data_IF_110263338008
#
_entry.id   IF_110263338008
#
_cell.length_a   1.000
_cell.length_b   1.000
_cell.length_c   1.000
_cell.angle_alpha   90.00
_cell.angle_beta   90.00
_cell.angle_gamma   90.00
#
_symmetry.space_group_name_H-M   'P 1'
#
loop_
_entity.id
_entity.type
_entity.pdbx_description
1 polymer ?
#
# COMPACT_ATOMS: atom_id res chain seq x y z
N UNK A 1 -24.41 -55.61 -7.19
CA UNK A 1 -23.35 -56.76 -8.09
C UNK A 1 -23.64 -55.32 -9.31
N UNK A 2 -22.16 -54.28 -9.01
CA UNK A 2 -21.09 -54.61 -9.86
C UNK A 2 -22.37 -53.09 -11.09
N UNK A 3 -21.57 -52.45 -11.59
CA UNK A 3 -20.38 -51.58 -11.76
C UNK A 3 -19.66 -51.52 -12.94
N UNK A 4 -19.45 -50.12 -13.57
CA UNK A 4 -18.51 -49.79 -14.48
C UNK A 4 -17.98 -48.28 -14.51
N UNK A 5 -16.87 -47.99 -14.12
CA UNK A 5 -15.83 -47.16 -14.25
C UNK A 5 -15.88 -46.35 -14.95
N UNK A 6 -16.15 -44.93 -14.74
CA UNK A 6 -15.49 -43.66 -15.66
C UNK A 6 -14.05 -43.87 -15.32
N UNK A 7 -12.83 -43.47 -16.35
CA UNK A 7 -11.77 -43.03 -15.72
C UNK A 7 -11.53 -41.73 -15.61
N UNK A 8 -10.81 -40.72 -15.24
CA UNK A 8 -10.51 -39.56 -15.38
C UNK A 8 -9.36 -39.37 -16.41
N UNK A 9 -9.13 -37.79 -17.10
CA UNK A 9 -8.13 -36.84 -16.86
C UNK A 9 -8.48 -35.84 -16.77
N UNK A 10 -7.55 -35.50 -15.88
CA UNK A 10 -7.25 -33.91 -15.04
C UNK A 10 -6.67 -32.99 -16.14
N UNK A 11 -7.29 -31.86 -16.65
CA UNK A 11 -6.75 -30.45 -17.00
C UNK A 11 -6.43 -29.71 -15.67
N UNK A 12 -4.92 -29.81 -15.40
CA UNK A 12 -4.73 -28.48 -14.97
C UNK A 12 -4.80 -27.10 -15.53
N UNK A 13 -5.13 -26.14 -15.04
CA UNK A 13 -4.65 -25.08 -15.17
C UNK A 13 -3.37 -24.41 -15.39
N UNK A 14 -2.52 -24.49 -16.79
CA UNK A 14 -1.30 -23.33 -16.51
C UNK A 14 -1.85 -22.36 -15.74
N UNK A 15 -0.68 -22.23 -14.51
CA UNK A 15 -0.63 -20.89 -13.84
C UNK A 15 0.38 -20.31 -14.42
N UNK A 16 -0.10 -18.97 -15.26
CA UNK A 16 0.68 -17.91 -16.63
C UNK A 16 1.07 -17.10 -15.15
N UNK A 17 2.61 -17.13 -14.69
CA UNK A 17 3.73 -16.74 -14.24
C UNK A 17 3.80 -14.96 -14.87
N UNK A 18 2.24 -13.89 -13.96
CA UNK A 18 2.54 -13.08 -14.37
C UNK A 18 3.21 -12.45 -13.05
N UNK A 19 4.20 -12.05 -12.68
CA UNK A 19 4.52 -11.44 -11.77
C UNK A 19 4.57 -9.96 -11.32
N UNK A 20 2.93 -10.24 -10.66
CA UNK A 20 2.70 -8.79 -10.16
C UNK A 20 3.89 -8.20 -8.86
N UNK A 21 4.30 -7.25 -9.71
CA UNK A 21 5.59 -6.62 -8.64
C UNK A 21 4.61 -5.68 -7.69
N UNK A 22 4.08 -6.76 -6.40
CA UNK A 22 3.85 -6.11 -5.29
C UNK A 22 4.62 -5.59 -4.75
N UNK A 23 5.21 -4.24 -4.69
CA UNK A 23 6.02 -3.07 -3.83
C UNK A 23 4.99 -3.62 -2.39
N UNK A 24 4.90 -4.48 -1.84
CA UNK A 24 4.99 -5.24 -0.82
C UNK A 24 5.96 -5.04 0.36
N UNK A 25 6.04 -4.05 1.64
CA UNK A 25 6.96 -4.12 2.33
C UNK A 25 7.06 -5.70 2.61
N UNK A 26 8.12 -5.81 2.51
CA UNK A 26 8.52 -7.31 3.18
C UNK A 26 9.18 -7.52 4.46
N UNK A 27 8.37 -8.00 5.64
CA UNK A 27 8.77 -8.41 7.03
C UNK A 27 9.93 -9.14 7.22
N UNK A 28 11.02 -8.93 8.02
CA UNK A 28 11.59 -9.59 8.68
C UNK A 28 11.29 -11.34 8.98
N UNK A 29 11.88 -12.25 8.68
CA UNK A 29 11.52 -13.77 8.82
C UNK A 29 12.08 -14.13 10.25
N UNK A 30 11.12 -14.35 11.45
CA UNK A 30 11.79 -15.13 12.23
C UNK A 30 11.23 -14.07 13.44
N UNK A 31 10.55 -13.87 14.13
CA UNK A 31 10.23 -13.22 15.32
C UNK A 31 10.73 -14.11 16.47
N UNK A 32 12.11 -13.80 16.72
CA UNK A 32 12.87 -14.49 17.96
C UNK A 32 12.74 -13.36 19.45
N UNK A 33 12.50 -13.55 20.12
CA UNK A 33 12.60 -12.91 21.47
C UNK A 33 13.38 -13.95 22.00
N UNK A 34 14.62 -13.46 22.51
CA UNK A 34 15.64 -14.50 23.19
C UNK A 34 14.66 -14.69 24.41
N UNK A 35 13.67 -15.27 25.38
CA UNK A 35 14.04 -15.98 26.19
C UNK A 35 14.95 -16.48 26.90
N UNK A 36 15.59 -15.29 27.98
CA UNK A 36 16.64 -16.35 28.86
C UNK A 36 15.73 -17.51 29.81
N UNK A 37 16.41 -18.32 29.81
CA UNK A 37 15.70 -19.39 30.42
C UNK A 37 16.63 -19.54 31.72
N UNK A 38 16.17 -19.62 32.89
CA UNK A 38 16.66 -20.16 34.22
C UNK A 38 17.22 -20.91 34.23
N UNK A 39 18.76 -21.76 34.24
CA UNK A 39 19.11 -22.61 34.78
C UNK A 39 19.35 -22.44 36.24
N UNK A 40 18.69 -23.31 37.06
CA UNK A 40 19.05 -22.92 38.48
C UNK A 40 20.16 -24.71 38.62
N UNK A 41 21.19 -24.14 39.25
CA UNK A 41 21.97 -25.21 39.54
C UNK A 41 21.71 -26.32 40.36
N UNK A 42 22.66 -27.70 39.82
CA UNK A 42 22.69 -29.04 40.43
C UNK A 42 23.85 -28.76 41.29
N UNK A 43 23.89 -30.02 42.26
CA UNK A 43 24.79 -30.09 43.12
C UNK A 43 25.62 -30.51 42.94
N UNK A 44 27.23 -30.71 43.11
CA UNK A 44 28.66 -31.57 42.89
C UNK A 44 28.77 -31.92 44.15
N UNK A 45 29.36 -33.49 43.93
CA UNK A 45 29.93 -34.11 45.11
C UNK A 45 31.02 -35.27 44.24
N UNK A 46 31.71 -35.96 44.76
CA UNK A 46 33.51 -35.78 44.40
C UNK A 46 34.12 -36.99 43.97
N UNK A 47 35.50 -36.23 43.32
CA UNK A 47 36.32 -37.10 43.28
C UNK A 47 36.84 -38.37 43.78
N UNK A 48 37.55 -39.55 43.07
CA UNK A 48 38.71 -40.48 43.66
C UNK A 48 38.40 -41.93 43.14
N UNK A 49 39.40 -42.65 42.42
CA UNK A 49 40.56 -42.96 42.38
C UNK A 49 41.09 -43.81 42.08
N UNK A 50 41.92 -43.99 40.55
CA UNK A 50 42.80 -45.30 40.67
C UNK A 50 42.60 -46.58 39.74
N UNK A 51 43.17 -46.98 38.70
CA UNK A 51 43.73 -48.36 37.90
C UNK A 51 43.88 -48.55 36.72
N UNK A 52 45.21 -48.68 36.82
CA UNK A 52 46.31 -49.12 34.98
C UNK A 52 45.88 -50.19 34.67
N UNK A 53 45.53 -50.38 33.58
CA UNK A 53 46.72 -51.59 32.48
C UNK A 53 46.60 -51.52 31.05
N UNK A 54 47.56 -50.99 30.37
CA UNK A 54 48.17 -50.69 28.58
C UNK A 54 47.92 -52.57 27.98
N UNK A 55 47.46 -52.10 26.71
CA UNK A 55 48.28 -52.17 25.20
C UNK A 55 47.25 -51.78 24.32
N UNK A 56 48.10 -51.09 23.11
CA UNK A 56 47.05 -51.16 22.12
C UNK A 56 47.36 -52.33 20.55
N UNK A 57 46.91 -51.85 19.04
CA UNK A 57 45.90 -51.28 19.08
C UNK A 57 44.87 -51.81 17.89
N UNK A 58 43.56 -51.67 17.72
CA UNK A 58 42.63 -51.98 16.90
C UNK A 58 41.60 -51.50 16.02
N UNK A 59 42.04 -50.85 14.79
CA UNK A 59 40.92 -50.71 14.14
C UNK A 59 39.73 -49.72 14.31
N UNK A 60 40.14 -48.18 13.88
CA UNK A 60 38.50 -47.55 13.59
C UNK A 60 37.37 -47.74 12.70
N UNK A 61 36.46 -48.02 13.10
CA UNK A 61 35.18 -48.01 12.05
C UNK A 61 34.99 -46.52 12.29
N UNK A 62 34.45 -45.99 11.10
CA UNK A 62 34.06 -44.86 10.70
C UNK A 62 32.76 -44.22 11.53
N UNK A 63 33.57 -42.80 12.03
CA UNK A 63 32.43 -41.99 12.72
C UNK A 63 30.75 -41.78 11.47
N UNK A 64 29.84 -41.65 11.98
CA UNK A 64 28.70 -41.64 11.25
C UNK A 64 28.27 -40.36 10.74
N UNK A 65 28.20 -39.89 9.58
CA UNK A 65 27.87 -38.71 8.61
C UNK A 65 27.21 -37.37 9.23
N UNK A 66 27.89 -36.42 9.25
CA UNK A 66 27.50 -35.42 9.69
C UNK A 66 26.25 -34.75 9.26
N UNK A 67 25.14 -34.38 9.75
CA UNK A 67 23.74 -34.04 8.95
C UNK A 67 24.39 -32.84 8.21
N UNK A 68 23.71 -33.39 6.75
CA UNK A 68 23.35 -32.65 5.49
C UNK A 68 23.72 -30.92 6.20
N UNK A 69 24.64 -30.33 5.75
CA UNK A 69 24.45 -28.19 5.73
C UNK A 69 22.86 -28.06 5.23
N UNK A 70 22.13 -27.41 5.35
CA UNK A 70 20.58 -27.34 5.04
C UNK A 70 21.17 -25.88 3.87
N UNK A 71 20.66 -26.12 2.92
CA UNK A 71 21.36 -24.68 2.09
C UNK A 71 21.24 -23.43 2.38
N UNK A 72 21.93 -22.66 2.74
CA UNK A 72 21.44 -20.84 2.65
C UNK A 72 21.65 -20.50 1.81
N UNK A 73 19.91 -20.29 1.53
CA UNK A 73 19.17 -19.83 0.20
C UNK A 73 18.76 -18.25 1.01
N UNK A 74 19.59 -17.35 -0.03
CA UNK A 74 19.20 -15.57 0.71
C UNK A 74 19.83 -15.00 0.27
N UNK A 75 20.29 -14.73 -0.89
CA UNK A 75 21.33 -14.04 -1.15
C UNK A 75 20.17 -12.61 -1.20
N UNK A 76 21.10 -11.46 -0.52
CA UNK A 76 20.70 -10.66 -0.06
C UNK A 76 19.67 -9.62 -0.63
N UNK A 77 18.53 -9.73 0.00
CA UNK A 77 17.76 -8.80 -0.29
C UNK A 77 17.54 -7.49 0.92
N UNK A 78 17.57 -6.15 0.65
CA UNK A 78 17.77 -5.37 2.22
C UNK A 78 16.90 -5.59 2.83
N UNK A 79 17.40 -6.04 4.38
CA UNK A 79 16.35 -6.01 5.30
C UNK A 79 16.32 -4.67 6.00
N UNK A 80 15.33 -4.21 5.54
CA UNK A 80 14.51 -2.92 6.62
C UNK A 80 14.91 -2.98 8.30
N UNK A 81 16.01 -2.25 8.28
CA UNK A 81 16.27 -1.70 9.46
C UNK A 81 15.13 -1.33 10.43
N UNK A 82 14.29 -1.87 11.13
CA UNK A 82 12.68 -1.12 11.58
C UNK A 82 13.30 -0.56 13.63
N UNK A 83 13.89 0.61 13.43
CA UNK A 83 13.77 1.42 14.50
C UNK A 83 13.03 0.22 16.23
N UNK A 84 11.41 0.23 15.30
CA UNK A 84 10.55 -0.75 16.54
C UNK A 84 10.45 -2.04 15.74
N UNK A 85 10.97 -2.55 16.03
CA UNK A 85 10.46 -3.97 14.69
C UNK A 85 9.20 -4.70 14.94
N UNK A 86 8.24 -5.14 14.26
CA UNK A 86 7.28 -5.39 14.46
C UNK A 86 7.05 -6.76 15.54
N UNK A 87 6.17 -7.03 15.86
CA UNK A 87 5.81 -8.51 16.82
C UNK A 87 5.38 -9.33 16.06
N UNK A 88 5.50 -10.53 15.95
CA UNK A 88 4.85 -12.17 15.75
C UNK A 88 3.89 -12.10 16.62
N UNK A 89 2.79 -11.99 15.98
CA UNK A 89 1.33 -12.82 16.77
C UNK A 89 0.74 -13.80 16.04
N UNK A 90 0.42 -14.66 16.59
CA UNK A 90 -0.20 -15.59 16.22
C UNK A 90 -2.12 -15.65 16.16
N UNK A 91 -2.39 -15.70 14.99
CA UNK A 91 -3.79 -15.62 14.47
C UNK A 91 -4.15 -16.85 14.17
N UNK A 92 -5.63 -16.99 13.86
CA UNK A 92 -6.58 -17.87 13.49
C UNK A 92 -7.45 -17.23 11.56
N UNK A 93 -6.86 -17.93 10.31
CA UNK A 93 -7.01 -16.92 9.42
C UNK A 93 -9.28 -17.08 9.24
N UNK A 94 -9.80 -16.09 9.51
CA UNK A 94 -11.30 -16.03 9.68
C UNK A 94 -12.34 -17.06 8.38
N UNK A 95 -11.40 -17.16 7.15
CA UNK A 95 -11.51 -17.63 5.91
C UNK A 95 -11.34 -19.32 5.65
N UNK A 96 -10.51 -19.77 6.01
CA UNK A 96 -10.02 -21.05 6.51
C UNK A 96 -9.50 -21.73 7.47
N UNK A 97 -9.65 -20.64 8.39
CA UNK A 97 -9.18 -21.06 9.90
C UNK A 97 -7.47 -21.73 9.96
N UNK A 98 -6.67 -21.50 8.98
CA UNK A 98 -5.05 -21.81 8.89
C UNK A 98 -4.69 -20.95 10.12
N UNK A 99 -4.26 -21.57 11.10
CA UNK A 99 -3.30 -20.75 12.26
C UNK A 99 -2.21 -20.72 11.88
N UNK A 100 -1.51 -18.84 11.68
CA UNK A 100 -0.17 -18.54 11.18
C UNK A 100 0.04 -17.27 12.06
N UNK A 101 1.52 -17.22 11.81
CA UNK A 101 1.87 -15.79 12.44
C UNK A 101 2.08 -14.66 11.93
N UNK A 102 1.29 -13.53 11.84
CA UNK A 102 1.75 -12.11 11.36
C UNK A 102 2.01 -10.97 11.67
N UNK A 103 3.07 -10.33 11.35
CA UNK A 103 3.74 -9.12 12.07
C UNK A 103 3.00 -7.98 12.44
N UNK A 104 3.08 -7.52 14.09
CA UNK A 104 2.40 -6.49 14.39
C UNK A 104 2.98 -5.44 14.78
N UNK A 105 2.88 -3.92 13.86
CA UNK A 105 3.13 -2.61 14.57
C UNK A 105 2.89 -2.56 15.65
N UNK A 106 3.14 -1.83 16.80
CA UNK A 106 2.77 -1.28 18.03
C UNK A 106 3.17 0.04 17.74
N UNK A 107 4.45 0.01 17.40
CA UNK A 107 4.79 1.92 17.20
C UNK A 107 5.49 1.87 15.46
N UNK A 108 4.85 2.85 15.38
CA UNK A 108 5.18 3.30 13.82
C UNK A 108 5.77 4.68 13.97
N UNK A 109 7.45 5.20 13.77
CA UNK A 109 8.06 5.60 13.31
C UNK A 109 8.23 6.49 12.24
N UNK A 110 7.91 7.80 11.89
CA UNK A 110 7.78 7.26 9.96
C UNK A 110 9.23 8.61 10.09
N UNK A 111 9.74 9.21 11.56
CA UNK A 111 11.07 10.00 11.75
C UNK A 111 12.18 9.06 11.55
N UNK A 112 11.62 7.98 11.90
CA UNK A 112 12.96 7.58 11.59
C UNK A 112 13.12 5.24 10.68
N UNK A 113 11.94 5.32 10.40
CA UNK A 113 11.54 4.90 9.11
C UNK A 113 10.43 5.40 8.31
N UNK A 114 10.53 6.55 7.35
CA UNK A 114 9.97 7.14 6.92
C UNK A 114 9.11 6.18 5.75
N UNK A 115 9.83 5.27 5.62
CA UNK A 115 9.41 4.03 4.34
C UNK A 115 7.87 3.12 4.54
N UNK A 116 7.43 3.38 6.19
CA UNK A 116 6.02 2.72 6.80
C UNK A 116 5.14 4.08 6.32
N UNK A 117 5.39 5.39 5.92
CA UNK A 117 4.43 6.52 5.38
C UNK A 117 3.75 5.65 4.57
N UNK A 118 3.90 5.36 3.51
CA UNK A 118 3.35 4.71 1.96
C UNK A 118 2.79 3.11 2.73
N UNK A 119 3.38 2.51 2.96
CA UNK A 119 2.47 1.57 3.50
C UNK A 119 1.36 1.88 4.36
N UNK A 120 1.75 2.75 5.87
CA UNK A 120 0.49 3.21 6.52
C UNK A 120 -0.31 3.72 6.30
N UNK A 121 -0.74 5.05 5.12
CA UNK A 121 -1.27 5.50 4.50
C UNK A 121 -2.00 4.09 3.18
N UNK A 122 -1.49 3.26 2.49
CA UNK A 122 -1.63 2.10 1.84
C UNK A 122 -2.71 1.12 2.64
N UNK A 123 -2.90 1.00 4.22
CA UNK A 123 -3.54 0.02 4.77
C UNK A 123 -2.78 -0.97 4.83
N UNK A 124 -1.32 -1.22 4.62
CA UNK A 124 -0.29 -2.46 4.69
C UNK A 124 -0.18 -2.73 5.94
N UNK A 125 0.20 -1.55 6.95
CA UNK A 125 0.18 -1.95 7.95
C UNK A 125 -0.54 -2.64 8.82
N UNK A 126 -0.04 -3.65 9.73
CA UNK A 126 -0.87 -4.03 10.38
C UNK A 126 -1.97 -4.93 9.76
N UNK A 127 -1.74 -5.63 8.15
CA UNK A 127 -2.52 -6.36 7.39
C UNK A 127 -1.91 -7.64 7.34
N UNK A 128 -2.81 -8.97 8.10
CA UNK A 128 -1.69 -10.65 7.75
C UNK A 128 -2.44 -10.91 6.76
N UNK A 129 -2.03 -11.23 6.10
CA UNK A 129 -1.97 -12.09 4.72
C UNK A 129 -1.77 -13.81 4.85
N UNK A 130 -3.02 -14.48 5.12
CA UNK A 130 -3.29 -15.69 4.95
C UNK A 130 -2.44 -16.71 4.39
N UNK A 131 -1.38 -17.67 4.50
CA UNK A 131 -0.93 -18.13 3.14
C UNK A 131 -1.12 -19.45 2.56
N UNK A 132 -2.66 -19.78 3.07
CA UNK A 132 -2.81 -20.67 2.50
C UNK A 132 -4.04 -20.22 1.62
N UNK A 133 -5.34 -19.45 1.80
CA UNK A 133 -5.86 -18.69 0.53
C UNK A 133 -5.87 -17.38 0.92
N UNK A 134 -5.13 -16.64 0.80
CA UNK A 134 -4.99 -15.35 0.87
C UNK A 134 -6.04 -14.68 1.29
N UNK A 135 -6.40 -14.31 1.84
CA UNK A 135 -7.69 -13.63 3.05
C UNK A 135 -6.51 -12.63 3.56
N UNK A 136 -7.01 -11.49 2.98
CA UNK A 136 -5.95 -10.46 3.94
C UNK A 136 -6.96 -9.89 5.22
N UNK A 137 -6.48 -9.88 6.49
CA UNK A 137 -6.95 -9.67 7.48
C UNK A 137 -6.72 -8.12 8.13
N UNK A 138 -6.90 -7.12 8.75
CA UNK A 138 -6.76 -5.86 9.16
C UNK A 138 -7.06 -6.53 10.90
N UNK A 139 -5.33 -6.48 11.48
CA UNK A 139 -4.93 -6.51 12.69
C UNK A 139 -5.55 -5.61 14.04
N UNK A 140 -6.41 -6.00 14.51
CA UNK A 140 -6.65 -5.04 15.21
C UNK A 140 -5.86 -5.02 16.59
N UNK A 141 -4.66 -4.34 16.56
CA UNK A 141 -3.51 -3.90 17.59
C UNK A 141 -3.45 -2.47 17.90
N UNK A 142 -3.08 -2.30 19.24
CA UNK A 142 -2.61 -0.74 19.62
C UNK A 142 -1.67 -0.48 19.14
N UNK A 143 -1.82 1.02 18.65
CA UNK A 143 -0.59 1.64 17.66
C UNK A 143 -0.21 2.71 18.07
N UNK A 144 0.90 2.87 18.02
CA UNK A 144 1.79 4.79 18.46
C UNK A 144 2.29 5.08 16.59
N UNK A 145 1.46 6.33 15.99
CA UNK A 145 2.30 6.60 15.25
C UNK A 145 3.04 7.97 15.39
N UNK A 146 4.15 7.77 15.05
CA UNK A 146 5.18 9.30 15.64
C UNK A 146 5.50 9.70 13.98
N UNK A 147 5.23 10.94 14.18
CA UNK A 147 5.12 12.28 13.04
C UNK A 147 5.71 13.08 13.14
N UNK A 148 7.32 13.09 13.01
CA UNK A 148 7.65 14.68 13.75
C UNK A 148 8.06 15.89 12.75
N UNK A 149 7.87 15.58 11.58
CA UNK A 149 7.86 16.05 10.36
C UNK A 149 6.40 17.47 10.41
N UNK A 150 5.35 16.60 11.03
CA UNK A 150 4.22 17.29 11.27
C UNK A 150 3.62 17.32 12.52
N UNK A 151 4.74 17.38 13.46
CA UNK A 151 5.03 17.23 14.80
C UNK A 151 3.30 16.56 15.33
N UNK A 152 3.36 15.60 15.35
CA UNK A 152 2.17 14.69 15.43
C UNK A 152 2.46 13.47 15.90
N UNK A 153 1.68 13.05 16.82
CA UNK A 153 1.86 11.34 17.63
C UNK A 153 0.30 11.43 17.79
N UNK A 154 0.20 10.32 17.18
CA UNK A 154 -1.56 9.46 17.22
C UNK A 154 -1.40 8.16 17.95
N UNK A 155 -1.85 7.89 19.00
CA UNK A 155 -2.50 6.81 19.56
C UNK A 155 -3.66 6.23 19.04
N UNK A 156 -3.56 5.08 18.40
CA UNK A 156 -4.93 4.32 17.65
C UNK A 156 -4.91 2.94 18.90
N UNK A 157 -6.15 2.66 19.35
CA UNK A 157 -6.70 1.88 20.05
C UNK A 157 -8.08 1.34 19.71
N UNK A 158 -8.02 0.09 18.65
CA UNK A 158 -9.25 -0.29 17.95
C UNK A 158 -10.35 -1.13 18.59
N UNK A 159 -11.58 -0.11 18.78
CA UNK A 159 -12.61 -0.82 19.50
C UNK A 159 -12.94 -2.50 19.65
N UNK A 160 -12.94 -2.42 20.52
CA UNK A 160 -13.16 -4.26 21.23
C UNK A 160 -11.77 -4.69 20.86
N UNK A 161 -10.76 -4.73 20.87
CA UNK A 161 -9.20 -4.73 21.53
C UNK A 161 -8.91 -5.20 22.86
N UNK A 162 -9.62 -3.95 23.70
CA UNK A 162 -9.68 -3.25 25.10
C UNK A 162 -10.92 -3.38 25.68
N UNK A 163 -10.77 -4.09 27.01
CA UNK A 163 -12.20 -4.61 27.71
C UNK A 163 -12.31 -2.88 28.00
N UNK A 164 -11.46 -2.47 28.51
CA UNK A 164 -12.08 -1.03 29.16
C UNK A 164 -11.11 0.12 28.80
N UNK A 165 -11.77 1.59 29.08
CA UNK A 165 -11.07 2.65 28.92
C UNK A 165 -9.28 2.95 29.64
N UNK A 166 -9.44 2.25 31.46
CA UNK A 166 -8.26 2.61 31.89
C UNK A 166 -6.97 1.54 31.11
N UNK A 167 -7.24 0.27 30.70
CA UNK A 167 -6.51 -0.86 29.83
C UNK A 167 -5.79 0.26 28.96
N UNK A 168 -6.70 0.72 27.61
CA UNK A 168 -6.46 1.54 26.42
C UNK A 168 -5.03 2.69 26.97
N UNK A 169 -5.87 3.44 28.03
CA UNK A 169 -4.98 4.58 28.80
C UNK A 169 -3.64 4.02 29.27
N UNK A 170 -3.41 2.77 29.92
CA UNK A 170 -2.46 1.95 30.10
C UNK A 170 -1.66 1.84 28.62
N UNK A 171 -1.64 0.99 28.02
CA UNK A 171 -1.38 0.49 26.84
C UNK A 171 -0.82 1.84 25.73
N UNK A 172 -1.58 3.20 25.82
CA UNK A 172 -1.03 3.56 25.57
C UNK A 172 0.32 4.96 26.58
N UNK A 173 -0.24 5.09 27.50
CA UNK A 173 1.51 5.55 28.18
C UNK A 173 2.39 4.47 28.24
N UNK A 174 2.63 2.91 28.19
CA UNK A 174 3.41 2.12 27.99
C UNK A 174 4.26 2.77 26.52
N UNK A 175 3.11 2.41 25.11
CA UNK A 175 3.91 2.71 23.54
C UNK A 175 4.34 4.31 23.90
N UNK A 176 4.15 5.36 24.68
CA UNK A 176 4.58 6.47 24.33
C UNK A 176 5.66 6.92 25.30
N UNK A 177 6.12 5.98 26.54
CA UNK A 177 7.76 5.89 26.99
C UNK A 177 8.35 5.38 26.77
N UNK A 178 7.78 4.18 25.91
CA UNK A 178 8.96 3.36 24.79
C UNK A 178 9.33 3.88 23.65
N UNK A 179 8.94 5.12 23.01
CA UNK A 179 9.22 5.97 22.07
C UNK A 179 9.73 6.96 22.61
N UNK A 180 9.42 7.60 23.71
CA UNK A 180 10.66 8.59 24.73
C UNK A 180 11.74 8.02 24.67
N UNK A 181 11.62 6.85 25.29
CA UNK A 181 13.39 6.15 25.39
C UNK A 181 14.00 6.27 24.43
N UNK A 182 14.02 5.95 22.89
CA UNK A 182 14.14 6.15 22.21
C UNK A 182 14.05 7.62 20.99
N UNK A 183 13.81 8.98 21.86
CA UNK A 183 14.21 10.15 21.44
C UNK A 183 14.97 11.10 21.98
N UNK A 184 16.03 11.72 21.62
CA UNK A 184 17.24 12.78 22.24
C UNK A 184 16.06 13.83 23.26
N UNK A 185 16.78 14.17 24.30
CA UNK A 185 16.34 15.03 25.38
C UNK A 185 15.37 16.33 24.59
N UNK A 186 16.80 16.67 23.41
CA UNK A 186 16.34 18.14 22.38
C UNK A 186 15.57 17.66 21.43
N UNK A 187 15.15 17.01 21.07
CA UNK A 187 14.23 16.60 20.12
C UNK A 187 12.70 15.74 20.48
N UNK A 188 12.44 16.08 22.00
CA UNK A 188 10.70 15.79 22.89
C UNK A 188 10.28 17.13 22.78
N UNK A 189 9.91 17.07 21.76
CA UNK A 189 8.71 18.09 21.62
C UNK A 189 7.51 18.11 22.56
N UNK A 190 6.60 19.19 22.91
CA UNK A 190 5.37 19.25 23.87
C UNK A 190 4.44 17.72 23.09
N UNK A 191 4.32 17.86 21.79
CA UNK A 191 3.18 17.20 21.62
C UNK A 191 3.18 15.42 21.49
N UNK A 192 4.55 15.40 21.97
CA UNK A 192 5.10 13.79 22.05
C UNK A 192 4.29 13.69 24.02
N UNK A 193 3.90 14.30 25.08
CA UNK A 193 3.26 14.12 25.92
C UNK A 193 1.81 14.09 26.18
N UNK A 194 1.33 15.02 24.42
CA UNK A 194 -0.28 14.81 24.42
C UNK A 194 -0.50 14.13 23.43
N UNK A 195 -0.45 12.67 23.20
CA UNK A 195 -1.03 11.68 21.97
C UNK A 195 -2.28 12.27 21.46
N UNK A 196 -2.52 12.22 20.12
CA UNK A 196 -4.07 12.06 20.04
C UNK A 196 -4.63 10.98 20.14
N UNK A 197 -5.52 10.59 20.72
CA UNK A 197 -6.36 9.73 20.35
C UNK A 197 -7.50 8.92 19.36
N UNK A 198 -7.26 8.03 18.94
CA UNK A 198 -8.38 7.72 17.34
C UNK A 198 -8.63 6.10 17.74
N UNK A 199 -9.97 6.06 17.52
CA UNK A 199 -10.68 4.90 18.13
C UNK A 199 -11.42 4.24 16.51
N UNK A 200 -11.43 5.32 15.45
CA UNK A 200 -11.70 4.61 14.09
C UNK A 200 -10.11 4.75 13.08
N UNK A 201 -9.81 3.64 12.39
CA UNK A 201 -8.85 3.83 11.43
C UNK A 201 -8.92 4.48 10.61
N UNK A 202 -10.10 5.44 9.86
CA UNK A 202 -10.64 5.79 8.72
C UNK A 202 -10.11 7.25 9.19
N UNK A 203 -10.76 7.65 10.43
CA UNK A 203 -10.35 9.23 10.86
C UNK A 203 -8.82 9.24 11.08
N UNK A 204 -8.06 8.08 11.52
CA UNK A 204 -6.54 8.43 11.95
C UNK A 204 -5.66 8.80 10.37
N UNK A 205 -6.59 7.75 9.20
CA UNK A 205 -6.04 7.45 7.97
C UNK A 205 -6.05 9.34 7.13
N UNK A 206 -7.59 9.61 7.71
CA UNK A 206 -7.90 10.57 7.02
C UNK A 206 -6.92 11.72 7.27
N UNK A 207 -6.77 11.96 9.26
CA UNK A 207 -5.83 13.14 9.63
C UNK A 207 -4.23 12.99 9.32
N UNK A 208 -4.27 11.99 8.67
CA UNK A 208 -2.34 11.65 8.16
C UNK A 208 -2.60 11.88 6.75
N UNK A 209 -3.17 11.76 5.80
CA UNK A 209 -3.47 12.40 4.45
C UNK A 209 -3.61 13.54 4.19
N UNK A 210 -4.49 14.47 5.76
CA UNK A 210 -4.46 15.86 5.23
C UNK A 210 -3.13 16.45 5.54
N UNK A 211 -2.28 15.81 6.17
CA UNK A 211 -1.04 16.17 6.19
C UNK A 211 -0.29 15.92 5.04
N UNK A 212 -0.60 15.13 3.88
CA UNK A 212 0.14 15.33 2.33
C UNK A 212 -0.90 16.19 1.42
N UNK A 213 -1.68 16.90 2.15
CA UNK A 213 -2.52 17.96 1.22
C UNK A 213 -3.91 17.01 0.74
N UNK A 214 -3.97 16.26 1.08
CA UNK A 214 -5.63 15.36 0.60
C UNK A 214 -6.03 15.87 1.94
N UNK A 215 -7.49 16.57 1.55
CA UNK A 215 -8.76 16.72 2.50
C UNK A 215 -9.72 16.00 2.75
N UNK A 216 -10.51 15.63 3.95
CA UNK A 216 -11.20 15.12 3.68
C UNK A 216 -12.61 15.03 2.66
N UNK A 217 -12.64 16.29 2.28
CA UNK A 217 -13.55 16.62 1.63
C UNK A 217 -12.99 16.22 0.28
N UNK A 218 -11.59 16.53 -0.07
CA UNK A 218 -11.33 15.66 -1.74
C UNK A 218 -11.51 14.54 -1.92
N UNK A 219 -11.46 13.58 -0.57
CA UNK A 219 -12.11 12.10 0.04
C UNK A 219 -13.63 12.09 -0.61
N UNK A 220 -14.30 12.83 -0.22
CA UNK A 220 -15.75 12.76 -0.11
C UNK A 220 -15.91 13.03 -1.77
N UNK A 221 -15.68 14.10 -2.33
CA UNK A 221 -15.69 14.34 -3.21
C UNK A 221 -15.28 12.62 -4.38
N UNK A 222 -14.47 12.96 -4.49
CA UNK A 222 -13.93 11.88 -5.72
C UNK A 222 -14.63 10.32 -5.41
N UNK A 223 -15.32 9.92 -3.61
CA UNK A 223 -16.13 9.19 -3.93
C UNK A 223 -17.75 9.51 -4.25
N UNK A 224 -18.04 10.31 -4.11
CA UNK A 224 -19.60 11.04 -4.17
C UNK A 224 -19.34 10.98 -6.21
N UNK A 225 -18.22 11.40 -7.20
CA UNK A 225 -18.05 11.29 -8.12
C UNK A 225 -17.81 9.82 -8.75
N UNK A 226 -17.23 8.85 -7.94
CA UNK A 226 -17.19 7.72 -8.44
C UNK A 226 -18.35 6.95 -8.32
N UNK A 227 -19.53 7.00 -7.33
CA UNK A 227 -21.05 6.98 -7.01
C UNK A 227 -21.83 7.39 -8.25
N UNK A 228 -21.71 8.72 -8.71
CA UNK A 228 -22.14 9.35 -10.08
C UNK A 228 -22.08 8.63 -11.01
N UNK A 229 -20.60 8.13 -11.44
CA UNK A 229 -20.35 7.32 -12.44
C UNK A 229 -20.96 6.23 -12.66
N UNK A 230 -21.23 5.35 -11.85
CA UNK A 230 -21.74 4.45 -11.31
C UNK A 230 -23.35 4.48 -11.55
N UNK A 231 -24.02 5.57 -11.24
CA UNK A 231 -25.43 6.43 -11.33
C UNK A 231 -25.60 6.21 -12.77
N UNK A 232 -24.71 7.45 -13.56
CA UNK A 232 -25.14 7.60 -14.60
C UNK A 232 -24.60 6.37 -15.96
N UNK A 233 -24.02 5.88 -16.06
CA UNK A 233 -23.81 4.48 -16.69
C UNK A 233 -24.86 3.88 -17.37
N UNK A 234 -25.91 3.19 -16.17
CA UNK A 234 -27.41 2.50 -16.86
C UNK A 234 -28.24 3.78 -17.49
N UNK A 235 -27.82 4.91 -17.43
CA UNK A 235 -28.71 5.71 -17.92
C UNK A 235 -28.17 6.41 -19.63
N UNK A 236 -27.22 5.64 -19.83
CA UNK A 236 -26.83 6.53 -21.17
C UNK A 236 -27.66 5.96 -22.66
N UNK A 237 -28.62 5.42 -22.03
CA UNK A 237 -30.37 5.08 -23.13
C UNK A 237 -30.97 5.54 -23.12
N UNK A 238 -31.05 7.17 -21.77
CA UNK A 238 -32.35 7.27 -21.74
C UNK A 238 -31.80 8.79 -21.31
N UNK A 239 -31.49 9.67 -22.45
CA UNK A 239 -31.17 11.19 -22.79
C UNK A 239 -31.63 12.25 -20.95
N UNK A 240 -33.14 11.66 -21.06
CA UNK A 240 -33.92 12.84 -20.10
C UNK A 240 -33.32 12.51 -18.71
N UNK A 241 -33.56 11.15 -18.18
CA UNK A 241 -33.02 10.72 -16.96
C UNK A 241 -32.17 11.40 -16.88
N UNK A 242 -31.01 11.21 -17.73
CA UNK A 242 -29.55 11.68 -17.87
C UNK A 242 -29.04 13.48 -17.35
N UNK A 243 -30.18 13.49 -18.09
CA UNK A 243 -30.23 15.09 -17.93
C UNK A 243 -30.90 15.86 -16.89
N UNK A 244 -31.66 15.00 -16.25
CA UNK A 244 -32.47 15.18 -14.81
C UNK A 244 -30.81 15.03 -13.60
N UNK A 245 -30.34 13.73 -13.97
CA UNK A 245 -29.44 13.78 -12.96
C UNK A 245 -28.19 14.67 -13.10
N UNK A 246 -27.21 14.94 -14.20
CA UNK A 246 -26.81 16.08 -14.22
C UNK A 246 -27.44 17.36 -13.74
N UNK A 247 -28.28 17.78 -14.16
CA UNK A 247 -28.66 18.83 -13.53
C UNK A 247 -28.60 18.97 -11.84
N UNK A 248 -28.94 17.97 -11.26
CA UNK A 248 -28.81 17.90 -9.99
C UNK A 248 -27.15 17.71 -9.03
N UNK A 249 -26.43 16.96 -10.22
CA UNK A 249 -24.78 16.84 -10.15
C UNK A 249 -24.09 17.68 -10.43
N UNK A 250 -24.49 18.33 -11.21
CA UNK A 250 -23.45 18.85 -12.67
C UNK A 250 -21.77 19.37 -11.74
N UNK A 251 -21.97 19.68 -10.55
CA UNK A 251 -20.83 20.12 -9.21
C UNK A 251 -19.65 19.13 -9.35
N UNK A 252 -20.25 17.96 -9.66
CA UNK A 252 -19.33 16.70 -9.24
C UNK A 252 -18.90 16.72 -10.80
N UNK A 253 -19.20 16.63 -11.89
CA UNK A 253 -18.72 16.56 -13.23
C UNK A 253 -17.35 18.21 -13.19
N UNK A 254 -16.40 17.31 -13.24
CA UNK A 254 -15.57 18.32 -13.57
C UNK A 254 -14.16 17.16 -13.86
N UNK A 255 -13.04 18.47 -14.32
CA UNK A 255 -12.02 17.91 -14.09
C UNK A 255 -11.02 16.66 -14.08
N UNK A 256 -11.57 16.77 -12.51
CA UNK A 256 -11.20 15.82 -11.90
C UNK A 256 -11.97 13.99 -12.28
N UNK A 257 -13.46 14.50 -12.55
CA UNK A 257 -14.02 13.60 -12.52
C UNK A 257 -13.93 12.80 -13.97
N UNK A 258 -13.34 13.43 -15.05
CA UNK A 258 -13.07 13.21 -16.29
C UNK A 258 -11.64 12.47 -16.65
N UNK A 259 -10.31 12.67 -15.63
CA UNK A 259 -9.26 11.92 -15.26
C UNK A 259 -9.40 11.03 -14.92
N UNK A 260 -10.92 10.74 -13.49
CA UNK A 260 -10.89 9.96 -13.07
C UNK A 260 -11.65 8.48 -13.77
N UNK A 261 -12.86 9.17 -15.00
CA UNK A 261 -13.65 8.11 -15.85
C UNK A 261 -12.38 7.61 -16.61
N UNK A 262 -11.36 8.13 -17.29
CA UNK A 262 -10.45 8.01 -18.12
C UNK A 262 -9.72 6.91 -17.61
N UNK A 263 -9.32 7.05 -16.44
CA UNK A 263 -8.51 6.04 -15.55
C UNK A 263 -9.13 4.52 -15.64
N UNK A 264 -10.62 4.61 -15.43
CA UNK A 264 -11.83 3.84 -15.17
C UNK A 264 -11.48 3.04 -17.05
N UNK A 265 -11.28 3.59 -17.92
CA UNK A 265 -11.63 3.16 -18.66
C UNK A 265 -10.08 2.33 -19.57
N UNK A 266 -9.03 2.92 -19.05
CA UNK A 266 -8.16 2.31 -19.37
C UNK A 266 -7.52 0.91 -18.14
N UNK A 267 -8.21 0.49 -16.98
CA UNK A 267 -8.48 0.04 -16.29
C UNK A 267 -9.23 -1.24 -17.32
N UNK A 268 -10.42 -1.17 -17.61
CA UNK A 268 -11.42 -1.69 -18.06
C UNK A 268 -10.52 -2.55 -19.40
N UNK A 269 -9.90 -1.56 -20.30
CA UNK A 269 -8.91 -2.07 -21.34
C UNK A 269 -8.38 -2.85 -21.01
N UNK A 270 -7.58 -2.88 -19.99
CA UNK A 270 -6.22 -3.71 -19.29
C UNK A 270 -6.67 -5.35 -19.21
N UNK A 271 -8.17 -4.88 -18.44
CA UNK A 271 -8.87 -6.02 -18.15
C UNK A 271 -9.53 -7.16 -19.17
N UNK A 272 -9.26 -6.81 -20.30
CA UNK A 272 -10.11 -6.85 -21.24
C UNK A 272 -11.25 -6.48 -21.33
N UNK A 273 -11.90 -6.22 -20.78
CA UNK A 273 -13.53 -5.78 -20.81
C UNK A 273 -13.38 -4.59 -21.84
N UNK A 274 -13.56 -4.64 -22.95
CA UNK A 274 -14.04 -4.13 -23.90
C UNK A 274 -15.73 -3.23 -24.09
N UNK A 275 -16.44 -4.35 -23.96
CA UNK A 275 -17.84 -3.82 -24.08
C UNK A 275 -17.88 -2.90 -22.72
N UNK A 276 -17.01 -3.18 -21.36
CA UNK A 276 -17.59 -2.29 -20.36
C UNK A 276 -16.46 -0.67 -20.72
N UNK A 277 -15.43 -1.14 -21.51
CA UNK A 277 -14.47 0.40 -21.80
C UNK A 277 -15.51 1.12 -22.30
N UNK A 278 -16.55 0.36 -23.37
CA UNK A 278 -16.73 1.20 -24.73
C UNK A 278 -18.24 1.75 -24.49
N UNK A 279 -18.33 1.34 -23.36
CA UNK A 279 -19.85 2.06 -22.68
C UNK A 279 -19.44 3.63 -22.22
N UNK A 280 -18.45 3.36 -20.85
CA UNK A 280 -17.59 4.48 -20.43
C UNK A 280 -17.49 5.55 -21.52
N UNK A 281 -16.59 5.27 -22.70
CA UNK A 281 -16.34 6.11 -23.40
C UNK A 281 -17.25 7.04 -24.30
N UNK A 282 -18.30 6.06 -24.14
CA UNK A 282 -19.73 6.60 -24.69
C UNK A 282 -20.42 7.84 -23.86
N UNK A 283 -20.33 7.46 -22.88
CA UNK A 283 -20.63 8.24 -21.37
C UNK A 283 -19.86 9.83 -21.47
N UNK A 284 -18.15 9.65 -21.32
CA UNK A 284 -17.53 10.52 -21.90
C UNK A 284 -17.84 11.43 -22.93
N UNK A 285 -18.06 10.79 -24.05
CA UNK A 285 -18.23 11.87 -25.21
C UNK A 285 -19.79 12.48 -24.67
N UNK A 286 -20.66 11.59 -24.22
CA UNK A 286 -22.07 12.36 -24.21
C UNK A 286 -21.79 13.84 -22.99
N UNK A 287 -21.54 13.57 -21.92
CA UNK A 287 -20.61 14.36 -21.11
C UNK A 287 -20.19 15.45 -21.51
N UNK A 288 -19.22 15.03 -22.74
CA UNK A 288 -17.90 16.40 -23.03
C UNK A 288 -18.94 17.37 -24.03
N UNK A 289 -20.27 17.15 -23.93
CA UNK A 289 -21.29 17.53 -25.17
C UNK A 289 -22.22 18.69 -24.09
N UNK A 290 -23.00 17.90 -22.78
CA UNK A 290 -23.71 18.23 -21.93
C UNK A 290 -23.50 19.43 -21.26
N UNK A 291 -22.44 18.62 -20.26
CA UNK A 291 -21.52 19.71 -19.12
C UNK A 291 -20.98 20.68 -19.40
N UNK A 292 -20.77 21.80 -18.71
CA UNK A 292 -19.85 22.70 -18.69
C UNK A 292 -17.99 22.35 -18.99
N UNK A 293 -17.80 21.80 -17.78
CA UNK A 293 -16.58 20.90 -17.64
C UNK A 293 -16.29 20.23 -18.77
N UNK A 294 -17.14 19.47 -19.61
CA UNK A 294 -16.84 18.95 -20.67
C UNK A 294 -16.58 19.58 -21.92
N UNK A 295 -16.92 20.86 -22.11
CA UNK A 295 -17.28 21.66 -22.92
C UNK A 295 -15.67 22.26 -22.82
N UNK A 296 -15.30 22.82 -21.69
CA UNK A 296 -14.20 23.60 -21.47
C UNK A 296 -12.75 22.40 -21.88
N UNK A 297 -12.96 21.35 -20.79
CA UNK A 297 -11.96 20.29 -21.87
C UNK A 297 -12.07 20.29 -23.32
N UNK A 298 -13.09 20.15 -23.89
CA UNK A 298 -12.90 19.97 -25.54
C UNK A 298 -12.21 21.22 -25.86
N UNK A 299 -12.51 22.55 -25.64
CA UNK A 299 -11.91 23.61 -26.18
C UNK A 299 -10.29 23.87 -25.85
N UNK A 300 -9.81 23.01 -24.40
CA UNK A 300 -8.79 23.30 -24.62
C UNK A 300 -7.96 21.43 -25.28
N UNK A 301 -8.55 20.67 -25.52
CA UNK A 301 -7.71 19.86 -26.44
C UNK A 301 -7.84 20.21 -27.33
N UNK A 302 -8.69 20.99 -27.94
CA UNK A 302 -8.55 21.61 -29.48
C UNK A 302 -7.25 22.38 -29.56
N UNK A 303 -7.30 23.35 -28.55
CA UNK A 303 -6.08 24.21 -28.47
C UNK A 303 -4.96 23.24 -28.58
N UNK A 304 -4.81 22.40 -27.53
CA UNK A 304 -3.43 21.17 -27.57
C UNK A 304 -3.09 20.93 -28.35
N UNK A 305 -3.94 20.27 -29.21
CA UNK A 305 -4.02 19.55 -30.63
C UNK A 305 -3.51 20.82 -31.57
N UNK A 306 -4.21 21.91 -31.55
CA UNK A 306 -4.09 22.80 -33.13
C UNK A 306 -2.34 23.30 -32.98
N UNK A 307 -1.74 23.22 -31.14
CA UNK A 307 -0.28 23.85 -30.72
C UNK A 307 0.34 22.78 -31.45
N UNK A 308 0.27 21.30 -31.28
CA UNK A 308 0.60 20.07 -31.81
C UNK A 308 0.62 19.87 -33.57
N UNK A 309 -0.13 20.32 -34.11
CA UNK A 309 -0.16 20.49 -35.57
C UNK A 309 0.70 21.17 -36.13
N UNK A 310 0.90 23.06 -35.36
CA UNK A 310 2.11 23.20 -36.05
C UNK A 310 3.20 22.74 -35.03
N UNK A 311 3.74 21.78 -34.64
CA UNK A 311 5.25 21.41 -34.39
C UNK A 311 5.14 20.16 -35.82
N UNK A 312 6.39 20.65 -36.61
CA UNK A 312 6.46 19.82 -37.50
C UNK A 312 8.31 19.38 -37.45
N UNK A 313 8.92 18.81 -38.06
CA UNK A 313 9.85 18.32 -38.19
C UNK A 313 11.04 18.97 -38.60
N UNK A 314 10.81 20.79 -38.98
CA UNK A 314 11.13 21.31 -39.29
C UNK A 314 10.94 22.57 -38.25
N UNK A 315 9.93 22.35 -37.13
CA UNK A 315 10.27 23.36 -35.72
C UNK A 315 11.85 23.52 -35.41
N UNK A 316 12.57 24.29 -35.40
CA UNK A 316 13.46 25.25 -34.41
C UNK A 316 13.13 25.06 -33.04
N UNK A 317 14.21 24.85 -32.26
CA UNK A 317 14.16 24.59 -30.64
C UNK A 317 13.78 25.90 -30.15
N UNK A 318 13.81 27.16 -31.15
CA UNK A 318 13.21 28.63 -30.40
C UNK A 318 12.29 29.06 -30.97
N UNK A 319 11.51 28.59 -32.20
CA UNK A 319 10.41 28.42 -31.94
C UNK A 319 9.26 27.96 -31.11
N UNK A 320 9.60 26.26 -30.84
CA UNK A 320 8.94 25.33 -29.64
C UNK A 320 9.08 26.37 -28.34
N UNK A 321 10.01 26.91 -28.17
CA UNK A 321 10.25 27.77 -26.81
C UNK A 321 9.41 28.46 -27.35
N UNK A 322 9.04 29.57 -27.95
CA UNK A 322 8.57 30.72 -28.04
C UNK A 322 6.96 30.05 -28.36
N UNK A 323 6.38 28.90 -28.67
CA UNK A 323 5.12 28.38 -28.72
C UNK A 323 4.59 27.96 -27.28
N UNK A 324 6.05 27.39 -26.48
CA UNK A 324 5.54 27.00 -25.13
C UNK A 324 5.58 28.52 -24.13
N UNK A 325 6.13 29.18 -24.41
CA UNK A 325 6.55 30.32 -23.94
C UNK A 325 5.08 31.32 -23.51
N UNK A 326 4.60 31.24 -24.93
CA UNK A 326 2.98 31.90 -25.46
C UNK A 326 2.14 31.13 -24.52
N UNK A 327 2.16 29.61 -24.72
CA UNK A 327 1.03 28.68 -24.38
C UNK A 327 1.04 28.94 -22.56
N UNK A 328 2.07 29.16 -22.14
CA UNK A 328 2.05 29.05 -20.65
C UNK A 328 1.57 30.69 -19.88
N UNK A 329 1.58 32.10 -20.91
CA UNK A 329 0.95 32.82 -20.77
C UNK A 329 -0.34 33.24 -20.66
N UNK A 330 -1.05 32.04 -21.51
CA UNK A 330 -2.55 32.19 -21.43
C UNK A 330 -3.20 31.35 -20.18
N UNK A 331 -4.56 31.56 -20.32
CA UNK A 331 -5.34 30.78 -19.47
C UNK A 331 -5.18 29.23 -19.16
N UNK A 332 -5.25 28.52 -18.55
CA UNK A 332 -4.84 27.32 -18.30
C UNK A 332 -3.63 27.05 -18.99
N UNK A 333 -2.50 28.02 -18.95
CA UNK A 333 -1.06 27.88 -19.51
C UNK A 333 -0.23 26.72 -19.23
N UNK A 334 0.12 26.32 -17.89
CA UNK A 334 1.10 25.53 -17.25
C UNK A 334 0.30 23.89 -18.00
N UNK A 335 -0.85 23.77 -18.20
CA UNK A 335 -1.52 22.55 -18.08
C UNK A 335 -1.80 22.32 -19.46
N UNK A 336 -1.76 23.13 -20.32
CA UNK A 336 -1.43 23.04 -21.63
C UNK A 336 -0.18 22.97 -22.48
N UNK A 337 0.59 23.50 -21.37
CA UNK A 337 2.33 23.32 -21.63
C UNK A 337 2.70 21.87 -20.76
N UNK A 338 2.23 21.36 -20.08
CA UNK A 338 2.24 20.22 -19.59
C UNK A 338 2.13 19.05 -20.29
N UNK A 339 0.84 19.04 -21.16
CA UNK A 339 -0.01 17.87 -22.21
C UNK A 339 1.07 18.56 -23.18
N UNK A 340 1.82 19.25 -23.75
CA UNK A 340 2.43 19.43 -24.81
C UNK A 340 4.19 18.86 -24.51
N UNK A 341 4.56 18.76 -23.49
CA UNK A 341 5.79 18.46 -23.24
C UNK A 341 5.38 16.99 -22.81
N UNK A 342 4.61 16.09 -22.51
CA UNK A 342 4.30 14.45 -22.39
C UNK A 342 4.33 14.41 -24.12
N UNK A 343 3.89 15.10 -25.09
CA UNK A 343 3.73 14.76 -26.39
C UNK A 343 4.64 14.65 -27.60
N UNK A 344 5.63 16.05 -27.30
CA UNK A 344 7.18 16.43 -27.82
C UNK A 344 8.41 15.86 -26.96
N UNK A 345 7.70 14.67 -26.39
CA UNK A 345 9.21 14.51 -25.16
C UNK A 345 10.16 13.47 -26.70
N UNK A 346 10.07 13.20 -27.54
CA UNK A 346 10.56 12.48 -28.21
C UNK A 346 11.42 13.89 -29.03
N UNK A 347 10.89 14.63 -29.53
CA UNK A 347 11.61 15.53 -29.85
C UNK A 347 12.39 16.81 -29.32
N UNK A 348 12.18 16.87 -27.59
CA UNK A 348 12.94 17.99 -26.65
C UNK A 348 13.85 16.91 -26.67
N UNK A 349 14.47 15.86 -26.99
CA UNK A 349 15.75 14.97 -26.96
C UNK A 349 17.16 15.87 -26.69
N UNK A 350 17.66 16.50 -25.76
CA UNK A 350 19.01 17.14 -26.31
C UNK A 350 20.18 16.08 -26.21
N UNK A 351 20.51 15.60 -27.43
CA UNK A 351 21.89 15.06 -27.87
C UNK A 351 23.09 16.66 -28.07
#
# INVERSE_FOLDING_TARGET
MSGILLPGQDKKPQSSEGEAQSSGLVLPKGFGSHKKENVAPKPVEPVKTAGEQSTPPAAEPPSPAAPAAQPRQGAGRPQIDFKFPPSGAQIQCPNCQTPYTAAVFNIVDLGANPELRSALLGGQINLGVCPSCNAAVQLGAPMLIHDPENKFLAAFVPQGAQTNDMDAQRVIGQLTQMLMRTIPAEQRKGYLLTPQQFFDWNRLIEKLWGFEGVTPEMLRKRSEQSQLLQRLLPLLGDEKALAIVLERSGHLVDREFFAMLEQAVMGLMGQGQREAASGLMALRQKLMESTEAGRELKKRQDKVRGLLDEITEETTSEQLLDMITKAWSEEDGEDVVGAMAMSAAPMIDYQ
#
